data_IF_698530274053
#
_entry.id   IF_698530274053
#
_cell.length_a   1.000
_cell.length_b   1.000
_cell.length_c   1.000
_cell.angle_alpha   90.00
_cell.angle_beta   90.00
_cell.angle_gamma   90.00
#
_symmetry.space_group_name_H-M   'P 1'
#
loop_
_entity.id
_entity.type
_entity.pdbx_description
1 polymer ?
#
# COMPACT_ATOMS: atom_id res chain seq x y z
N UNK A 1 26.56 -48.41 -25.79
CA UNK A 1 26.29 -47.70 -25.02
C UNK A 1 25.35 -46.25 -25.70
N UNK A 2 24.33 -46.32 -24.97
CA UNK A 2 22.98 -44.95 -25.07
C UNK A 2 23.31 -44.44 -23.93
N UNK A 3 24.17 -42.83 -24.26
CA UNK A 3 23.66 -42.02 -23.02
C UNK A 3 21.98 -41.60 -22.62
N UNK A 4 21.79 -41.28 -21.94
CA UNK A 4 20.11 -41.15 -21.02
C UNK A 4 20.58 -39.61 -20.74
N UNK A 5 19.51 -38.93 -21.36
CA UNK A 5 19.33 -37.68 -21.59
C UNK A 5 18.66 -37.26 -20.60
N UNK A 6 18.84 -37.16 -18.97
CA UNK A 6 18.69 -36.72 -18.22
C UNK A 6 18.04 -34.91 -18.20
N UNK A 7 16.62 -35.03 -18.73
CA UNK A 7 15.84 -33.32 -18.99
C UNK A 7 15.58 -33.38 -17.40
N UNK A 8 16.45 -32.33 -16.87
CA UNK A 8 15.66 -31.30 -15.43
C UNK A 8 14.80 -30.78 -15.71
N UNK A 9 13.89 -30.76 -15.26
CA UNK A 9 13.22 -30.27 -15.67
C UNK A 9 12.59 -29.35 -14.23
N UNK A 10 13.33 -28.23 -14.08
CA UNK A 10 12.93 -26.97 -13.06
C UNK A 10 11.97 -26.59 -13.16
N UNK A 11 10.84 -27.32 -11.94
CA UNK A 11 9.70 -26.01 -11.76
C UNK A 11 10.01 -24.82 -11.25
N UNK A 12 10.15 -24.05 -11.69
CA UNK A 12 9.66 -22.84 -11.42
C UNK A 12 8.48 -22.30 -10.13
N UNK A 13 8.69 -22.83 -8.93
CA UNK A 13 7.40 -22.19 -8.27
C UNK A 13 7.45 -20.40 -8.49
N UNK A 14 6.07 -20.37 -8.88
CA UNK A 14 5.43 -19.26 -9.07
C UNK A 14 4.86 -18.78 -8.05
N UNK A 15 5.77 -17.99 -7.16
CA UNK A 15 5.27 -17.09 -5.71
C UNK A 15 4.17 -16.47 -6.53
N UNK A 16 3.14 -16.82 -6.19
CA UNK A 16 1.40 -16.29 -6.42
C UNK A 16 2.11 -14.90 -5.24
N UNK A 17 2.76 -13.73 -5.82
CA UNK A 17 2.62 -12.43 -5.57
C UNK A 17 1.24 -12.19 -5.52
N UNK A 18 0.49 -12.70 -4.22
CA UNK A 18 -0.99 -12.06 -4.38
C UNK A 18 -0.85 -10.10 -4.62
N UNK A 19 -1.27 -9.74 -5.52
CA UNK A 19 -1.52 -7.83 -5.77
C UNK A 19 -2.03 -7.52 -4.18
N UNK A 20 -1.56 -6.71 -3.69
CA UNK A 20 -1.99 -5.83 -2.69
C UNK A 20 -3.52 -5.67 -3.10
N UNK A 21 -4.41 -5.79 -1.84
CA UNK A 21 -5.79 -5.05 -2.38
C UNK A 21 -7.14 -5.42 -0.44
N UNK A 22 -6.66 -4.23 0.00
CA UNK A 22 -6.74 -4.71 0.90
C UNK A 22 -8.73 -4.68 1.05
N UNK A 23 -8.74 -3.96 0.04
CA UNK A 23 -10.65 -3.83 0.04
C UNK A 23 -11.00 -5.27 -0.21
N UNK A 24 -10.43 -6.22 -0.63
CA UNK A 24 -11.10 -7.58 -0.86
C UNK A 24 -11.42 -8.62 -0.09
N UNK A 25 -10.90 -7.72 1.55
CA UNK A 25 -11.17 -8.37 3.54
C UNK A 25 -11.31 -7.00 3.93
N UNK A 26 -11.68 -5.89 3.41
CA UNK A 26 -11.84 -4.46 4.64
C UNK A 26 -13.01 -3.86 3.77
N UNK A 27 -13.46 -3.29 5.04
CA UNK A 27 -14.92 -2.75 4.74
C UNK A 27 -14.36 -1.20 5.69
N UNK A 28 -15.53 -0.14 4.94
CA UNK A 28 -15.30 1.30 5.55
C UNK A 28 -14.27 1.88 6.03
N UNK A 29 -13.63 2.39 5.19
CA UNK A 29 -12.45 3.01 5.78
C UNK A 29 -12.28 4.71 5.97
N UNK A 30 -11.38 5.15 6.15
CA UNK A 30 -10.93 6.60 5.98
C UNK A 30 -9.79 6.40 6.48
N UNK A 31 -9.46 8.09 6.10
CA UNK A 31 -7.85 8.75 6.52
C UNK A 31 -7.99 9.13 8.06
N UNK A 32 -7.40 8.92 8.74
CA UNK A 32 -7.42 9.76 10.44
C UNK A 32 -6.26 10.57 10.20
N UNK A 33 -6.94 12.16 10.90
CA UNK A 33 -5.17 13.06 10.74
C UNK A 33 -5.17 13.12 9.22
N UNK A 34 -3.52 13.16 8.70
CA UNK A 34 -3.70 13.15 7.64
C UNK A 34 -2.73 12.08 7.06
N UNK A 35 -2.52 10.48 7.92
CA UNK A 35 -1.31 9.98 7.75
C UNK A 35 -1.90 8.49 8.50
N UNK A 36 -2.84 8.18 8.62
CA UNK A 36 -3.24 7.19 9.56
C UNK A 36 -4.88 6.53 8.31
N UNK A 37 -4.28 5.32 7.66
CA UNK A 37 -5.21 4.64 7.69
C UNK A 37 -5.86 4.24 8.90
N UNK A 38 -7.70 3.73 8.99
CA UNK A 38 -8.15 2.92 10.05
C UNK A 38 -9.71 2.58 8.28
N UNK A 39 -9.74 1.51 8.95
CA UNK A 39 -10.86 0.45 8.63
C UNK A 39 -11.14 -0.92 9.03
N UNK A 40 -11.90 -1.73 9.18
CA UNK A 40 -12.38 -2.80 9.66
C UNK A 40 -12.09 -4.16 8.82
N UNK A 41 -11.43 -5.01 8.81
CA UNK A 41 -10.91 -6.21 8.14
C UNK A 41 -11.08 -7.27 8.49
N UNK A 42 -11.46 -8.41 7.96
CA UNK A 42 -11.79 -9.93 8.02
C UNK A 42 -10.33 -10.34 8.45
N UNK A 43 -10.52 -10.94 9.43
CA UNK A 43 -10.41 -12.07 10.06
C UNK A 43 -9.81 -13.30 9.24
N UNK A 44 -9.06 -14.25 8.96
CA UNK A 44 -9.22 -15.16 8.24
C UNK A 44 -9.33 -16.20 9.87
N UNK A 45 -9.82 -15.75 10.78
CA UNK A 45 -10.58 -16.70 12.07
C UNK A 45 -11.97 -16.74 11.93
N UNK A 46 -13.40 -17.51 11.57
CA UNK A 46 -14.52 -17.01 11.52
C UNK A 46 -15.64 -17.04 12.63
N UNK A 47 -14.48 -17.39 13.93
CA UNK A 47 -14.98 -17.06 15.19
C UNK A 47 -14.89 -15.28 15.67
N UNK A 48 -13.97 -14.48 15.26
CA UNK A 48 -12.87 -13.47 15.55
C UNK A 48 -13.64 -12.34 14.44
N UNK A 49 -14.45 -12.58 13.60
CA UNK A 49 -15.08 -12.33 12.36
C UNK A 49 -13.99 -10.60 11.33
N UNK A 50 -14.94 -9.43 12.15
CA UNK A 50 -14.09 -8.74 11.65
C UNK A 50 -13.46 -7.71 12.83
N UNK A 51 -12.34 -7.28 12.58
CA UNK A 51 -11.45 -6.40 13.40
C UNK A 51 -11.43 -4.79 13.18
N UNK A 52 -10.92 -3.78 13.83
CA UNK A 52 -10.53 -2.87 13.78
C UNK A 52 -9.12 -2.31 13.03
N UNK A 53 -8.51 -2.22 12.04
CA UNK A 53 -7.15 -2.03 11.30
C UNK A 53 -6.97 -0.34 11.39
N UNK A 54 -5.67 -0.19 11.77
CA UNK A 54 -4.75 1.14 11.60
C UNK A 54 -3.83 0.87 11.20
N UNK A 55 -3.35 1.56 9.76
CA UNK A 55 -1.83 1.69 9.08
C UNK A 55 -1.57 3.11 9.17
N UNK A 56 -0.42 3.09 10.12
CA UNK A 56 0.40 4.24 9.85
C UNK A 56 1.20 4.43 8.29
N UNK A 57 0.62 5.10 7.02
CA UNK A 57 0.79 5.47 5.72
C UNK A 57 1.94 5.90 5.99
N UNK A 58 2.40 6.84 6.68
CA UNK A 58 4.14 7.08 6.61
C UNK A 58 5.02 6.19 6.66
N UNK A 59 4.96 4.76 7.13
CA UNK A 59 5.67 3.81 6.94
C UNK A 59 5.33 3.28 5.37
N UNK A 60 4.28 3.55 4.97
CA UNK A 60 4.53 3.09 3.80
C UNK A 60 4.91 3.97 2.54
N UNK A 61 4.18 5.32 2.44
CA UNK A 61 4.78 6.04 1.12
C UNK A 61 5.65 7.01 1.38
N UNK A 62 6.69 7.52 0.42
CA UNK A 62 7.91 7.88 0.11
C UNK A 62 7.45 8.86 -0.78
N UNK A 63 8.39 9.91 -0.95
CA UNK A 63 8.34 11.05 -2.11
C UNK A 63 9.49 10.77 -3.23
N UNK A 64 9.28 10.79 -4.34
CA UNK A 64 10.60 10.35 -5.22
C UNK A 64 11.14 12.23 -5.43
N UNK A 65 12.12 12.62 -4.73
CA UNK A 65 12.46 13.43 -4.86
C UNK A 65 12.83 14.27 -6.72
N UNK A 66 12.59 13.46 -7.46
CA UNK A 66 12.94 13.58 -8.83
C UNK A 66 11.78 14.21 -9.44
N UNK A 67 10.60 13.43 -9.11
CA UNK A 67 9.35 14.01 -9.54
C UNK A 67 8.19 14.70 -8.67
N UNK A 68 8.63 14.99 -7.65
CA UNK A 68 8.63 15.15 -6.01
C UNK A 68 6.66 14.45 -5.81
N UNK A 69 6.37 13.38 -6.18
CA UNK A 69 5.68 13.14 -6.37
C UNK A 69 5.64 11.19 -5.13
N UNK A 70 4.56 11.18 -4.54
CA UNK A 70 4.40 10.12 -3.68
C UNK A 70 4.75 8.75 -4.65
N UNK A 71 5.18 8.11 -3.41
CA UNK A 71 5.54 6.57 -4.10
C UNK A 71 5.48 5.49 -2.91
N UNK A 72 4.94 4.52 -3.43
CA UNK A 72 4.84 2.70 -2.70
C UNK A 72 6.60 2.82 -2.61
N UNK A 73 7.04 2.65 -1.27
CA UNK A 73 8.51 2.72 -0.46
C UNK A 73 9.29 2.76 -1.54
N UNK A 74 10.71 3.89 -0.82
CA UNK A 74 11.89 3.51 -1.04
C UNK A 74 12.16 4.09 0.49
N UNK A 75 11.60 3.52 1.73
CA UNK A 75 12.26 4.40 2.79
C UNK A 75 10.78 5.67 3.54
N UNK A 76 9.52 5.54 3.62
CA UNK A 76 8.58 5.78 3.82
C UNK A 76 8.71 7.16 4.87
N UNK A 77 8.35 8.49 4.58
CA UNK A 77 8.21 9.41 5.75
C UNK A 77 7.20 10.97 4.68
N UNK A 78 6.69 10.48 3.81
CA UNK A 78 5.95 11.58 2.80
C UNK A 78 5.10 12.61 3.70
N UNK A 79 4.66 12.23 4.54
CA UNK A 79 4.03 13.64 5.27
C UNK A 79 4.77 14.16 6.33
N UNK A 80 6.27 14.70 6.20
CA UNK A 80 6.85 15.53 6.59
C UNK A 80 6.97 16.56 5.10
N UNK A 81 6.78 15.60 3.81
CA UNK A 81 6.87 16.82 2.32
C UNK A 81 5.86 17.02 1.73
N UNK A 82 4.92 16.06 2.00
CA UNK A 82 3.51 16.30 1.64
C UNK A 82 2.33 16.88 2.73
N UNK A 83 1.28 17.96 2.21
CA UNK A 83 0.42 18.00 3.46
C UNK A 83 -0.99 17.90 2.33
N UNK A 84 -2.07 18.80 3.13
CA UNK A 84 -3.37 18.92 2.58
C UNK A 84 -3.61 17.14 2.42
N UNK A 85 -3.59 16.28 2.90
CA UNK A 85 -3.93 14.79 2.08
C UNK A 85 -5.08 14.40 2.50
N UNK A 86 -5.83 13.90 1.47
CA UNK A 86 -7.33 12.80 1.75
C UNK A 86 -7.66 12.69 0.90
N UNK A 87 -8.50 11.53 0.78
CA UNK A 87 -9.42 10.89 0.22
C UNK A 87 -9.90 11.79 -1.07
N UNK A 88 -10.04 11.31 -2.17
CA UNK A 88 -10.25 11.81 -3.46
C UNK A 88 -12.21 11.31 -3.25
N UNK A 89 -12.83 12.36 -3.86
CA UNK A 89 -14.08 12.47 -3.76
C UNK A 89 -15.17 11.75 -4.38
N UNK A 90 -14.36 11.21 -5.70
CA UNK A 90 -14.81 10.59 -6.78
C UNK A 90 -14.24 9.05 -6.54
N UNK A 91 -12.82 8.57 -5.60
CA UNK A 91 -12.79 7.59 -5.11
C UNK A 91 -11.41 8.07 -4.29
N UNK A 92 -12.42 6.89 -3.20
CA UNK A 92 -11.99 6.50 -1.54
C UNK A 92 -10.55 5.89 -1.49
N UNK A 93 -10.14 5.14 -2.88
CA UNK A 93 -9.34 4.25 -2.91
C UNK A 93 -8.03 5.31 -3.60
N UNK A 94 -8.19 6.52 -3.80
CA UNK A 94 -7.29 7.24 -4.58
C UNK A 94 -6.65 8.40 -3.20
N UNK A 95 -5.68 8.32 -2.53
CA UNK A 95 -5.12 9.04 -1.74
C UNK A 95 -4.70 10.17 -2.41
N UNK A 96 -4.84 11.54 -2.24
CA UNK A 96 -4.56 12.73 -3.07
C UNK A 96 -3.85 13.67 -1.98
N UNK A 97 -2.40 14.17 -2.17
CA UNK A 97 -1.88 15.37 -1.33
C UNK A 97 -1.15 16.32 -2.21
N UNK A 98 -0.38 17.32 -1.63
CA UNK A 98 -0.22 18.09 -2.24
C UNK A 98 1.43 18.04 -1.61
N UNK A 99 2.30 18.08 -2.42
CA UNK A 99 3.72 17.83 -2.09
C UNK A 99 4.61 18.72 -2.47
N UNK A 100 5.66 19.43 -1.39
CA UNK A 100 6.36 20.47 -1.21
C UNK A 100 7.65 19.63 -1.93
N UNK A 101 8.66 20.36 -2.90
CA UNK A 101 10.23 19.84 -3.20
C UNK A 101 10.80 20.96 -2.07
N UNK A 102 11.63 20.09 -1.17
CA UNK A 102 12.58 21.28 -0.32
C UNK A 102 13.40 21.20 -1.19
N UNK A 103 13.85 21.30 -2.09
CA UNK A 103 15.18 22.37 -3.04
C UNK A 103 14.59 23.42 -3.74
N UNK A 104 13.21 23.06 -4.36
CA UNK A 104 13.00 24.56 -4.94
C UNK A 104 11.92 25.01 -4.63
N UNK A 105 11.06 24.55 -3.39
CA UNK A 105 10.02 25.15 -3.22
C UNK A 105 8.42 24.87 -3.60
N UNK A 106 8.62 24.36 -5.04
CA UNK A 106 7.21 23.68 -5.83
C UNK A 106 6.80 22.99 -5.40
N UNK A 107 5.40 23.06 -5.15
CA UNK A 107 4.32 22.24 -4.85
C UNK A 107 3.63 20.87 -6.44
N UNK A 108 3.67 20.47 -6.11
CA UNK A 108 2.70 19.04 -7.35
C UNK A 108 2.05 18.20 -6.21
N UNK A 109 0.74 18.64 -6.67
CA UNK A 109 -0.48 17.45 -6.46
C UNK A 109 0.00 15.86 -7.10
N UNK A 110 0.32 15.14 -5.81
CA UNK A 110 0.00 13.74 -6.01
C UNK A 110 -0.95 12.88 -5.67
N UNK A 111 -1.24 12.10 -6.03
CA UNK A 111 -1.92 10.89 -5.91
C UNK A 111 -1.21 8.91 -5.80
N UNK A 112 -2.04 8.52 -5.11
CA UNK A 112 -1.69 7.08 -4.79
C UNK A 112 -3.12 6.27 -4.63
N UNK A 113 -2.70 5.39 -5.16
CA UNK A 113 -4.26 3.80 -4.73
C UNK A 113 -3.80 3.35 -3.33
N UNK A 114 -4.64 3.71 -2.48
CA UNK A 114 -4.00 2.73 -1.25
C UNK A 114 -4.27 1.37 -1.62
N UNK A 115 -5.59 0.64 -2.19
CA UNK A 115 -5.47 -0.47 -2.69
C UNK A 115 -3.94 -1.88 -3.22
N UNK A 116 -3.24 -0.02 -4.11
CA UNK A 116 -2.32 -1.08 -5.08
C UNK A 116 -1.13 -1.55 -4.09
N UNK A 117 -0.85 -1.39 -2.65
CA UNK A 117 0.08 -1.65 -1.86
C UNK A 117 -0.37 -2.30 -0.93
N UNK A 118 -1.12 -1.87 0.00
CA UNK A 118 -1.87 -2.25 1.19
C UNK A 118 -2.31 -3.44 0.99
N UNK A 119 -2.06 -4.72 2.00
CA UNK A 119 -2.42 -5.97 2.51
C UNK A 119 -3.37 -6.06 3.53
N UNK A 120 -4.19 -6.47 3.78
CA UNK A 120 -5.08 -7.37 4.25
C UNK A 120 -4.18 -8.73 4.65
N UNK A 121 -3.72 -8.91 6.10
CA UNK A 121 -3.26 -10.35 6.68
C UNK A 121 -4.26 -10.95 7.63
N UNK A 122 -3.72 -11.76 7.81
CA UNK A 122 -4.39 -13.33 8.39
C UNK A 122 -5.56 -12.73 9.57
N UNK A 123 -4.60 -12.42 10.27
CA UNK A 123 -5.19 -11.20 11.48
C UNK A 123 -6.41 -10.52 11.47
N UNK A 124 -6.19 -9.90 10.35
CA UNK A 124 -7.14 -8.88 9.67
C UNK A 124 -6.34 -7.50 10.08
N UNK A 125 -4.52 -7.27 10.16
CA UNK A 125 -4.20 -6.53 9.94
C UNK A 125 -3.82 -5.92 9.34
N UNK A 126 -2.84 -4.57 9.04
CA UNK A 126 -2.60 -3.91 7.51
C UNK A 126 -1.27 -3.66 7.41
N UNK A 127 -0.76 -4.45 6.98
CA UNK A 127 0.50 -3.78 5.98
C UNK A 127 0.74 -3.54 4.49
N UNK A 128 1.99 -2.46 4.75
CA UNK A 128 2.34 -2.42 3.39
C UNK A 128 3.35 -3.90 2.45
N UNK A 129 3.40 -3.79 0.79
CA UNK A 129 3.64 -4.87 0.30
C UNK A 129 5.59 -3.84 -0.39
#
# INVERSE_FOLDING_TARGET
MRPICITTLLLGAAVHQGAANFTSGCSTWYIHGRETLATECQTWNPDKGKVHANLDLNICIGVDSITNSMVWMDGGHAFTHCGNCGLQVNSLLDMECDCIDPQTGGTTTSSINLDDAINNQHDGSLTCL
#
